data_IF_991969608151
#
_entry.id   IF_991969608151
#
_cell.length_a   1.000
_cell.length_b   1.000
_cell.length_c   1.000
_cell.angle_alpha   90.00
_cell.angle_beta   90.00
_cell.angle_gamma   90.00
#
_symmetry.space_group_name_H-M   'P 1'
#
loop_
_entity.id
_entity.type
_entity.pdbx_description
1 polymer ?
#
# COMPACT_ATOMS: atom_id res chain seq x y z
N UNK A 1 5.51 8.71 16.30
CA UNK A 1 5.02 7.90 14.81
C UNK A 1 3.80 7.56 14.72
N UNK A 2 2.89 7.85 13.60
CA UNK A 2 1.72 7.43 13.34
C UNK A 2 1.46 6.19 12.77
N UNK A 3 1.27 5.62 13.19
CA UNK A 3 0.80 3.89 12.52
C UNK A 3 -0.56 3.43 11.70
N UNK A 4 -0.81 3.13 10.88
CA UNK A 4 -1.78 2.82 9.90
C UNK A 4 -1.65 1.40 9.71
N UNK A 5 -2.62 0.72 9.51
CA UNK A 5 -2.75 -0.42 9.18
C UNK A 5 -4.13 -1.24 8.66
N UNK A 6 -3.94 -1.90 7.68
CA UNK A 6 -5.57 -2.55 7.14
C UNK A 6 -4.85 -3.90 5.91
N UNK A 7 -5.53 -4.46 5.83
CA UNK A 7 -5.50 -5.49 5.02
C UNK A 7 -4.97 -5.22 3.71
N UNK A 8 -3.31 -5.70 3.78
CA UNK A 8 -2.91 -5.04 2.86
C UNK A 8 -2.55 -3.65 2.52
N UNK A 9 -2.21 -3.02 3.16
CA UNK A 9 -2.19 -1.27 3.20
C UNK A 9 -3.33 -1.26 2.21
N UNK A 10 -4.36 -1.68 2.13
CA UNK A 10 -5.63 -1.20 1.22
C UNK A 10 -6.12 0.42 1.97
N UNK A 11 -6.10 1.11 1.30
CA UNK A 11 -6.52 2.65 1.52
C UNK A 11 -8.11 3.00 1.73
N UNK A 12 -8.70 3.00 2.63
CA UNK A 12 -10.19 3.65 2.24
C UNK A 12 -10.58 4.69 2.98
N UNK A 13 -11.39 5.75 3.33
CA UNK A 13 -11.51 7.12 3.89
C UNK A 13 -11.02 7.63 4.73
N UNK A 14 -11.11 6.52 6.15
CA UNK A 14 -10.74 6.62 7.05
C UNK A 14 -9.04 7.25 7.53
N UNK A 15 -8.48 5.54 6.52
CA UNK A 15 -6.66 6.44 6.38
C UNK A 15 -6.69 6.83 5.44
N UNK A 16 -7.21 7.52 4.64
CA UNK A 16 -6.63 8.66 3.62
C UNK A 16 -6.78 9.94 4.73
N UNK A 17 -8.15 10.11 5.75
CA UNK A 17 -8.14 11.40 6.27
C UNK A 17 -6.80 11.09 7.32
N UNK A 18 -6.55 9.90 8.11
CA UNK A 18 -5.21 9.54 8.96
C UNK A 18 -4.39 10.14 8.40
N UNK A 19 -3.21 10.03 7.35
CA UNK A 19 -2.29 10.13 6.38
C UNK A 19 -2.54 11.83 6.28
N UNK A 20 -3.71 12.35 5.58
CA UNK A 20 -3.89 13.64 6.39
C UNK A 20 -3.53 14.86 7.04
N UNK A 21 -4.27 13.91 8.67
CA UNK A 21 -3.91 14.29 9.69
C UNK A 21 -2.30 14.09 10.05
N UNK A 22 -1.67 13.71 9.57
CA UNK A 22 -0.72 12.75 10.00
C UNK A 22 0.62 13.85 9.24
N UNK A 23 0.48 14.44 7.64
CA UNK A 23 1.06 15.04 7.36
C UNK A 23 0.72 16.80 8.20
N UNK A 24 -0.81 17.03 8.31
CA UNK A 24 -1.01 18.50 8.99
C UNK A 24 0.41 18.20 10.36
N UNK A 25 0.50 17.30 10.95
CA UNK A 25 0.84 17.36 12.25
C UNK A 25 2.84 17.79 11.44
N UNK A 26 3.16 17.73 10.52
CA UNK A 26 4.68 17.82 9.89
C UNK A 26 5.67 16.58 10.15
N UNK A 27 4.84 15.59 10.11
CA UNK A 27 5.73 14.63 9.88
C UNK A 27 6.66 14.65 8.64
N UNK A 28 8.00 14.34 8.62
CA UNK A 28 9.12 14.49 7.51
C UNK A 28 9.07 12.96 6.40
N UNK A 29 8.43 11.96 6.92
CA UNK A 29 8.68 10.96 6.43
C UNK A 29 6.92 9.80 6.54
N UNK A 30 6.46 9.46 5.30
CA UNK A 30 5.45 8.22 5.16
C UNK A 30 6.45 7.34 4.62
N UNK A 31 5.74 6.05 5.36
CA UNK A 31 6.35 5.06 4.47
C UNK A 31 5.66 4.15 4.58
N UNK A 32 4.80 3.44 3.31
CA UNK A 32 4.46 2.57 2.97
C UNK A 32 4.86 1.04 2.60
N UNK A 33 4.47 0.29 4.07
CA UNK A 33 5.09 -0.87 4.42
C UNK A 33 4.86 -2.38 3.67
N UNK A 34 4.79 -2.47 2.54
CA UNK A 34 4.40 -4.13 2.65
C UNK A 34 5.19 -5.17 3.08
N UNK A 35 5.26 -6.68 2.48
CA UNK A 35 5.96 -7.55 3.03
C UNK A 35 5.66 -8.76 2.61
N UNK A 36 6.67 -9.76 2.70
CA UNK A 36 6.79 -10.97 2.36
C UNK A 36 5.56 -11.47 3.04
N UNK A 37 4.98 -12.80 1.93
CA UNK A 37 3.64 -13.87 2.25
C UNK A 37 2.75 -13.18 2.59
N UNK A 38 2.31 -12.26 2.00
CA UNK A 38 1.26 -11.23 2.12
C UNK A 38 -0.05 -12.24 1.77
N UNK A 39 -0.91 -12.72 2.91
CA UNK A 39 -1.99 -13.64 2.48
C UNK A 39 -3.31 -12.57 1.40
N UNK A 40 -3.23 -11.30 1.55
CA UNK A 40 -4.49 -10.33 1.09
C UNK A 40 -3.73 -10.17 -0.57
N UNK A 41 -2.28 -10.27 -0.59
CA UNK A 41 -1.89 -9.93 -2.05
C UNK A 41 -2.18 -11.26 -2.31
N UNK A 42 -2.32 -12.53 -1.66
CA UNK A 42 -1.94 -13.92 -2.54
C UNK A 42 -3.55 -14.06 -2.65
N UNK A 43 -4.53 -13.87 -2.02
CA UNK A 43 -6.18 -13.78 -1.89
C UNK A 43 -6.84 -13.04 -3.20
N UNK A 44 -6.15 -11.83 -3.36
CA UNK A 44 -6.41 -11.04 -4.21
C UNK A 44 -6.04 -10.96 -5.71
N UNK A 45 -4.44 -12.12 -5.88
CA UNK A 45 -3.95 -12.37 -7.06
C UNK A 45 -4.60 -13.74 -7.40
N UNK A 46 -4.97 -14.82 -6.25
CA UNK A 46 -5.84 -15.52 -6.72
C UNK A 46 -7.51 -15.50 -6.90
N UNK A 47 -7.82 -14.82 -6.71
CA UNK A 47 -9.75 -14.56 -6.95
C UNK A 47 -9.39 -13.92 -8.33
N UNK A 48 -8.24 -13.23 -8.88
CA UNK A 48 -8.34 -11.77 -9.93
C UNK A 48 -7.84 -13.00 -11.09
N UNK A 49 -7.25 -13.82 -10.77
CA UNK A 49 -6.45 -14.88 -12.18
C UNK A 49 -7.70 -16.28 -12.39
N UNK A 50 -8.38 -16.73 -11.08
CA UNK A 50 -9.46 -17.00 -11.27
C UNK A 50 -10.57 -16.28 -12.29
N UNK A 51 -10.55 -15.31 -12.26
CA UNK A 51 -12.11 -14.83 -12.36
C UNK A 51 -13.24 -14.95 -11.55
N UNK A 52 -12.71 -15.10 -10.38
CA UNK A 52 -13.59 -15.03 -9.20
C UNK A 52 -13.76 -13.73 -8.41
N UNK A 53 -15.35 -13.63 -8.03
CA UNK A 53 -15.60 -12.10 -7.52
C UNK A 53 -15.53 -13.16 -5.97
N UNK A 54 -15.40 -12.20 -4.87
CA UNK A 54 -15.52 -12.32 -3.63
C UNK A 54 -16.30 -11.69 -3.26
N UNK A 55 -17.13 -11.89 -2.49
CA UNK A 55 -18.51 -11.36 -1.74
C UNK A 55 -18.40 -10.42 -0.84
N UNK A 56 -19.38 -9.46 -0.42
CA UNK A 56 -18.57 -8.96 0.95
C UNK A 56 -17.62 -7.74 1.26
N UNK A 57 -17.50 -7.34 2.35
CA UNK A 57 -16.30 -6.17 2.64
C UNK A 57 -14.83 -7.13 2.22
N UNK A 58 -14.71 -8.63 2.10
CA UNK A 58 -13.60 -8.98 1.90
C UNK A 58 -13.54 -8.46 0.64
N UNK A 59 -14.16 -8.49 -0.50
CA UNK A 59 -14.77 -8.15 -1.99
C UNK A 59 -14.13 -6.84 -2.14
N UNK A 60 -14.00 -6.20 -0.99
CA UNK A 60 -13.50 -4.68 -1.28
C UNK A 60 -11.78 -4.96 -1.16
N UNK A 61 -11.54 -5.10 -0.16
CA UNK A 61 -10.01 -5.91 -0.13
C UNK A 61 -9.05 -6.36 -1.23
N UNK A 62 -9.89 -7.51 -1.94
CA UNK A 62 -9.73 -7.94 -2.83
C UNK A 62 -9.75 -6.84 -3.93
N UNK A 63 -10.54 -6.21 -4.67
CA UNK A 63 -10.94 -5.62 -5.63
C UNK A 63 -9.50 -4.23 -5.57
N UNK A 64 -9.79 -3.71 -4.49
CA UNK A 64 -8.37 -2.81 -4.24
C UNK A 64 -6.85 -3.21 -4.25
N UNK A 65 -6.87 -4.37 -4.36
CA UNK A 65 -5.13 -5.23 -4.68
C UNK A 65 -5.51 -5.75 -5.83
N UNK A 66 -6.54 -5.92 -6.63
CA UNK A 66 -6.39 -6.33 -8.10
C UNK A 66 -6.30 -5.44 -9.01
N UNK A 67 -6.31 -4.48 -8.73
CA UNK A 67 -6.05 -3.28 -9.86
C UNK A 67 -3.99 -3.21 -9.86
N UNK A 68 -3.44 -4.32 -8.99
CA UNK A 68 -1.92 -3.86 -8.40
C UNK A 68 -1.35 -5.94 -9.46
N UNK A 69 -2.47 -6.73 -9.81
CA UNK A 69 -2.30 -7.79 -10.19
C UNK A 69 -2.17 -7.86 -11.83
N UNK A 70 -0.78 -8.22 -12.23
CA UNK A 70 -0.52 -8.41 -13.40
C UNK A 70 -0.59 -9.45 -14.23
N UNK A 71 -0.90 -9.72 -15.86
CA UNK A 71 -0.43 -11.21 -16.07
C UNK A 71 0.66 -11.97 -15.50
N UNK A 72 1.86 -11.58 -15.49
CA UNK A 72 3.02 -12.12 -15.09
C UNK A 72 3.50 -12.06 -13.17
N UNK A 73 3.90 -12.72 -12.95
CA UNK A 73 4.71 -12.36 -11.71
C UNK A 73 3.88 -13.27 -10.98
N UNK A 74 4.61 -13.24 -9.89
CA UNK A 74 4.55 -13.95 -8.53
C UNK A 74 3.59 -13.07 -7.22
N UNK A 75 3.03 -13.35 -6.22
CA UNK A 75 2.58 -12.56 -5.24
C UNK A 75 3.37 -11.74 -4.66
N UNK A 76 4.44 -11.96 -4.85
CA UNK A 76 5.92 -11.38 -4.37
C UNK A 76 5.99 -9.88 -5.75
N UNK A 77 6.09 -10.18 -6.81
CA UNK A 77 5.27 -8.92 -7.58
C UNK A 77 4.69 -8.41 -7.27
N UNK A 78 3.48 -8.83 -7.05
CA UNK A 78 2.22 -8.25 -7.06
C UNK A 78 2.42 -7.54 -5.86
N UNK A 79 3.04 -7.77 -4.51
CA UNK A 79 2.84 -7.09 -3.53
C UNK A 79 4.16 -5.85 -3.75
N UNK A 80 5.35 -5.71 -4.28
CA UNK A 80 5.96 -5.05 -4.59
C UNK A 80 5.21 -3.97 -5.96
N UNK A 81 4.35 -4.00 -6.34
CA UNK A 81 3.28 -3.22 -7.13
C UNK A 81 1.86 -2.71 -6.45
N UNK A 82 1.57 -3.69 -5.34
CA UNK A 82 0.77 -2.71 -4.61
C UNK A 82 1.71 -1.99 -3.57
N UNK A 83 2.66 -2.01 -3.15
CA UNK A 83 3.09 -0.81 -2.42
C UNK A 83 3.83 0.41 -2.76
N UNK A 84 4.06 0.22 -4.19
CA UNK A 84 4.04 1.15 -5.46
C UNK A 84 2.85 2.09 -5.46
N UNK A 85 1.73 1.37 -5.88
CA UNK A 85 0.53 1.97 -6.20
C UNK A 85 -0.03 2.63 -5.43
N UNK A 86 -0.05 1.72 -3.75
CA UNK A 86 -0.44 2.63 -2.43
C UNK A 86 0.19 3.88 -2.41
N UNK A 87 1.81 4.08 -2.79
CA UNK A 87 2.43 5.18 -2.64
C UNK A 87 1.65 6.57 -3.91
N UNK A 88 1.73 6.00 -4.94
CA UNK A 88 1.23 6.58 -6.12
C UNK A 88 0.01 7.04 -5.62
N UNK A 89 -1.17 6.86 -4.80
CA UNK A 89 -2.40 7.10 -4.54
C UNK A 89 -2.45 8.19 -3.27
N UNK A 90 -1.19 7.70 -2.43
CA UNK A 90 -1.08 8.59 -1.45
C UNK A 90 -0.11 9.96 -2.04
N UNK A 91 0.20 10.00 -3.02
CA UNK A 91 0.52 10.98 -3.71
C UNK A 91 0.08 12.35 -4.27
N UNK A 92 -1.61 11.35 -4.83
CA UNK A 92 -2.68 12.05 -5.52
C UNK A 92 -3.33 12.84 -4.47
N UNK A 93 -2.83 12.92 -2.74
CA UNK A 93 -3.42 13.70 -1.93
C UNK A 93 -2.55 15.45 -2.31
N UNK A 94 -3.29 16.06 -2.49
CA UNK A 94 -2.91 17.91 -2.42
C UNK A 94 -1.78 18.35 -1.18
N UNK A 95 -2.23 18.06 -0.02
CA UNK A 95 -1.35 17.81 1.52
C UNK A 95 -0.19 17.53 0.78
N UNK A 96 0.02 16.15 0.93
CA UNK A 96 0.68 15.44 1.06
C UNK A 96 1.81 15.89 -0.25
N UNK A 97 1.12 16.10 -1.79
CA UNK A 97 2.32 16.37 -2.54
C UNK A 97 3.06 17.48 -2.81
N UNK A 98 1.78 18.48 -2.38
CA UNK A 98 2.85 20.20 -1.89
C UNK A 98 3.94 19.99 -0.47
N UNK A 99 3.53 18.78 0.10
CA UNK A 99 4.62 19.18 1.70
C UNK A 99 5.76 17.97 0.65
N UNK A 100 5.62 17.11 -0.21
CA UNK A 100 6.78 16.71 -0.66
C UNK A 100 7.52 17.51 -1.89
N UNK A 101 6.66 17.88 -2.41
CA UNK A 101 7.22 19.03 -3.35
C UNK A 101 7.87 20.31 -2.96
N UNK A 102 7.45 20.76 -2.02
CA UNK A 102 8.65 21.40 -0.82
C UNK A 102 9.45 20.99 -0.40
N UNK A 103 10.14 19.93 -0.31
CA UNK A 103 11.38 19.33 0.62
C UNK A 103 10.86 19.32 1.92
N UNK A 104 9.41 19.21 2.26
CA UNK A 104 9.20 19.02 3.72
C UNK A 104 8.84 17.44 4.05
N UNK A 105 8.50 17.08 3.28
CA UNK A 105 7.86 15.38 3.55
C UNK A 105 8.60 14.27 2.34
N UNK A 106 9.21 12.99 2.42
CA UNK A 106 9.50 12.00 2.03
C UNK A 106 8.71 10.60 1.83
N UNK A 107 7.87 9.95 0.71
CA UNK A 107 7.23 9.54 1.00
C UNK A 107 8.10 7.90 0.24
N UNK A 108 8.20 7.23 0.89
CA UNK A 108 9.15 6.07 0.85
C UNK A 108 8.36 4.52 0.91
N UNK A 109 8.64 3.67 -0.44
CA UNK A 109 7.52 2.43 -0.73
C UNK A 109 8.85 0.95 0.12
N UNK A 110 8.61 0.45 0.95
CA UNK A 110 9.58 -0.25 1.46
C UNK A 110 8.58 -1.80 1.62
N UNK A 111 9.79 -2.77 1.90
CA UNK A 111 9.20 -3.94 1.57
C UNK A 111 9.63 -4.94 2.86
N UNK A 112 9.27 -5.34 4.33
CA UNK A 112 9.77 -6.62 5.39
C UNK A 112 9.61 -7.85 4.67
N UNK A 113 11.08 -8.21 4.64
CA UNK A 113 11.40 -9.34 4.72
C UNK A 113 10.97 -10.33 6.17
N UNK A 114 10.20 -11.51 6.20
CA UNK A 114 9.48 -11.96 6.87
C UNK A 114 10.53 -12.83 7.63
N UNK A 115 11.21 -13.48 6.86
CA UNK A 115 12.18 -14.76 7.17
C UNK A 115 13.45 -14.10 8.08
N UNK A 116 13.92 -12.77 6.97
CA UNK A 116 15.33 -12.39 7.56
C UNK A 116 15.22 -11.26 8.98
N UNK A 117 13.98 -10.16 8.59
CA UNK A 117 13.82 -9.46 9.94
C UNK A 117 13.71 -7.86 8.86
N UNK A 118 14.47 -8.21 7.89
CA UNK A 118 14.96 -7.01 7.18
C UNK A 118 13.98 -6.21 6.50
N UNK A 119 14.61 -4.59 6.34
CA UNK A 119 13.32 -3.96 5.66
C UNK A 119 14.43 -3.04 4.13
N UNK A 120 13.91 -3.80 3.13
CA UNK A 120 14.49 -3.31 1.40
C UNK A 120 13.23 -2.10 1.41
N UNK A 121 14.05 -0.91 1.17
CA UNK A 121 13.72 0.41 0.35
C UNK A 121 13.36 -0.03 -1.28
N UNK A 122 11.94 0.09 -1.50
CA UNK A 122 11.96 -0.26 -2.89
C UNK A 122 11.82 1.24 -3.61
N UNK A 123 11.62 2.24 -3.21
CA UNK A 123 11.41 3.94 -3.86
C UNK A 123 12.17 4.95 -2.68
#
# INVERSE_FOLDING_TARGET
>A
MCVLRSGGHVLDTALLGSVEFTVGLGVPLIVVLGHQYCSAVLTATNATRAGERVAGDLGFLVDQIAASVGEEGGSEDVSRRHTLATVKTIMEIPLVSDAWASGRLEVVAARYDVDSGRVERLL
#
